data_IF_859649999535
#
_entry.id   IF_859649999535
#
_cell.length_a   1.000
_cell.length_b   1.000
_cell.length_c   1.000
_cell.angle_alpha   90.00
_cell.angle_beta   90.00
_cell.angle_gamma   90.00
#
_symmetry.space_group_name_H-M   'P 1'
#
loop_
_entity.id
_entity.type
_entity.pdbx_description
1 polymer ?
#
# COMPACT_ATOMS: atom_id res chain seq x y z
N UNK A 1 -2.31 12.10 -7.28
CA UNK A 1 -2.07 11.42 -8.35
C UNK A 1 -1.02 10.56 -8.77
N UNK A 2 -1.43 9.05 -8.76
CA UNK A 2 -0.61 8.30 -9.44
C UNK A 2 -0.87 8.13 -10.64
N UNK A 3 -0.10 9.20 -11.70
CA UNK A 3 -0.89 8.74 -13.26
C UNK A 3 0.14 7.59 -13.80
N UNK A 4 -0.88 6.45 -13.54
CA UNK A 4 -0.73 5.25 -14.70
C UNK A 4 -0.89 4.90 -16.03
N UNK A 5 -0.35 6.33 -16.60
CA UNK A 5 -0.04 6.81 -17.59
C UNK A 5 0.97 6.23 -18.13
N UNK A 6 1.93 6.47 -17.15
CA UNK A 6 3.45 6.54 -17.93
C UNK A 6 4.09 5.46 -18.03
N UNK A 7 3.91 4.33 -19.02
CA UNK A 7 4.36 3.53 -19.33
C UNK A 7 5.93 3.33 -20.08
N UNK A 8 6.60 4.66 -20.01
CA UNK A 8 7.82 4.74 -20.06
C UNK A 8 8.88 5.26 -18.85
N UNK A 9 7.90 5.32 -17.65
CA UNK A 9 8.84 5.66 -16.45
C UNK A 9 9.27 4.22 -16.23
N UNK A 10 10.60 4.10 -15.98
CA UNK A 10 11.83 2.98 -15.33
C UNK A 10 11.62 3.41 -13.88
N UNK A 11 10.22 4.08 -13.15
CA UNK A 11 10.46 4.59 -11.75
C UNK A 11 9.01 4.17 -11.32
N UNK A 12 8.92 3.74 -10.04
CA UNK A 12 7.93 3.08 -9.05
C UNK A 12 7.74 3.79 -7.34
N UNK A 13 7.13 3.73 -6.82
CA UNK A 13 7.18 4.20 -5.35
C UNK A 13 6.74 2.45 -4.66
N UNK A 14 7.55 2.30 -4.07
CA UNK A 14 7.44 1.09 -2.85
C UNK A 14 7.24 1.27 -1.46
N UNK A 15 5.85 1.06 -1.07
CA UNK A 15 5.15 0.82 0.32
C UNK A 15 5.99 -0.45 1.36
N UNK A 16 6.59 -0.55 1.84
CA UNK A 16 6.94 -1.52 2.62
C UNK A 16 6.04 -1.44 4.36
N UNK A 17 5.45 -2.28 4.94
CA UNK A 17 5.11 -1.70 6.26
C UNK A 17 4.71 -3.30 6.69
N UNK A 18 4.85 -3.30 7.95
CA UNK A 18 4.37 -4.56 8.88
C UNK A 18 5.18 -4.52 10.39
N UNK A 19 5.22 -6.05 10.41
CA UNK A 19 5.68 -6.63 12.08
C UNK A 19 4.24 -6.38 13.16
N UNK A 20 4.72 -7.10 13.88
CA UNK A 20 3.94 -6.77 15.31
C UNK A 20 4.80 -6.26 16.79
N UNK A 21 4.17 -6.77 18.12
CA UNK A 21 4.65 -5.84 18.92
C UNK A 21 6.14 -6.81 19.64
N UNK A 22 6.49 -7.76 18.94
CA UNK A 22 7.53 -8.76 19.12
C UNK A 22 8.49 -8.33 18.06
N UNK A 23 8.56 -7.99 16.88
CA UNK A 23 9.54 -7.93 16.06
C UNK A 23 9.70 -6.78 16.11
N UNK A 24 9.04 -5.36 16.20
CA UNK A 24 8.70 -4.48 16.09
C UNK A 24 7.98 -3.37 14.58
N UNK A 25 7.44 -2.75 14.71
CA UNK A 25 6.85 -2.33 13.44
C UNK A 25 7.95 -1.58 12.66
N UNK A 26 7.49 -1.48 11.39
CA UNK A 26 8.26 -0.51 10.59
C UNK A 26 7.29 -0.01 9.62
N UNK A 27 7.65 1.09 8.78
CA UNK A 27 6.81 1.81 7.46
C UNK A 27 7.81 2.37 6.54
N UNK A 28 8.40 1.80 5.54
CA UNK A 28 9.51 2.25 4.85
C UNK A 28 8.81 2.91 3.53
N UNK A 29 9.53 3.87 2.87
CA UNK A 29 9.63 4.17 1.22
C UNK A 29 10.64 3.89 0.22
N UNK A 30 10.61 3.67 -0.79
CA UNK A 30 12.00 3.72 -1.59
C UNK A 30 11.11 4.31 -3.06
N UNK A 31 11.95 4.88 -3.39
CA UNK A 31 11.82 4.89 -4.96
C UNK A 31 12.46 4.42 -5.92
N UNK A 32 12.12 3.59 -6.39
CA UNK A 32 12.32 2.56 -7.09
C UNK A 32 13.05 2.39 -8.69
N UNK A 33 13.94 2.64 -8.93
CA UNK A 33 14.11 2.87 -10.56
C UNK A 33 14.82 1.21 -11.04
N UNK A 34 14.28 0.55 -12.41
CA UNK A 34 14.56 -0.38 -13.02
C UNK A 34 15.82 -0.33 -13.49
N UNK A 35 16.51 -1.48 -12.74
CA UNK A 35 17.24 -1.59 -13.30
C UNK A 35 17.85 -2.73 -14.44
N UNK A 36 16.90 -2.77 -14.94
CA UNK A 36 16.87 -3.98 -16.41
C UNK A 36 16.67 -3.35 -17.64
N UNK A 37 16.52 -2.13 -17.52
CA UNK A 37 16.11 -1.10 -18.66
C UNK A 37 17.14 0.35 -18.73
N UNK A 38 17.81 0.29 -19.96
CA UNK A 38 18.66 1.01 -20.46
C UNK A 38 19.51 1.66 -19.49
N UNK A 39 21.32 1.61 -19.41
CA UNK A 39 21.94 1.72 -18.56
C UNK A 39 22.19 3.40 -18.56
N UNK A 40 21.87 3.79 -19.61
CA UNK A 40 22.51 5.65 -19.76
C UNK A 40 21.50 6.32 -19.34
N UNK A 41 20.33 6.14 -18.63
CA UNK A 41 19.80 6.63 -17.88
C UNK A 41 19.91 6.99 -16.56
N UNK A 42 20.20 5.60 -16.11
CA UNK A 42 20.68 5.19 -14.36
C UNK A 42 21.77 5.82 -14.09
N UNK A 43 23.03 6.13 -15.10
CA UNK A 43 23.90 6.66 -14.78
C UNK A 43 23.60 8.40 -15.23
N UNK A 44 23.34 8.83 -15.99
CA UNK A 44 22.73 10.15 -15.88
C UNK A 44 21.88 10.52 -14.56
N UNK A 45 21.17 9.52 -13.80
CA UNK A 45 20.45 10.16 -12.62
C UNK A 45 21.47 9.94 -11.69
N UNK A 46 22.52 8.80 -11.95
CA UNK A 46 23.78 9.05 -10.80
C UNK A 46 24.85 10.54 -10.83
N UNK A 47 24.96 10.73 -12.18
CA UNK A 47 25.74 12.17 -12.35
C UNK A 47 25.04 13.09 -12.54
N UNK A 48 23.77 13.30 -12.40
CA UNK A 48 22.89 14.77 -11.95
C UNK A 48 23.23 15.10 -10.64
N UNK A 49 24.03 14.39 -9.57
CA UNK A 49 23.74 14.76 -8.00
C UNK A 49 22.41 14.87 -7.61
N UNK A 50 21.25 14.45 -8.23
CA UNK A 50 19.62 14.69 -7.83
C UNK A 50 19.97 13.71 -6.65
N UNK A 51 20.31 14.19 -5.06
CA UNK A 51 20.82 13.46 -3.89
C UNK A 51 19.13 12.75 -3.47
N UNK A 52 18.85 11.72 -4.28
CA UNK A 52 17.69 10.79 -4.03
C UNK A 52 18.24 9.72 -3.52
N UNK A 53 17.85 8.64 -2.32
CA UNK A 53 18.08 7.70 -2.15
C UNK A 53 17.57 6.73 -3.10
N UNK A 54 17.62 6.60 -4.39
CA UNK A 54 16.87 5.54 -5.20
C UNK A 54 17.41 3.87 -4.65
N UNK A 55 16.72 3.14 -5.00
CA UNK A 55 16.71 2.15 -5.06
C UNK A 55 16.97 1.21 -3.13
N UNK A 56 16.89 2.02 -2.47
CA UNK A 56 17.32 2.65 -1.02
C UNK A 56 15.71 2.35 -0.11
N UNK A 57 16.01 1.92 0.86
CA UNK A 57 14.46 2.08 2.08
C UNK A 57 14.79 3.28 2.62
N UNK A 58 13.95 4.08 2.68
CA UNK A 58 13.82 4.95 4.01
C UNK A 58 12.63 5.18 4.45
N UNK A 59 12.76 5.58 6.01
CA UNK A 59 11.85 5.66 7.05
C UNK A 59 10.68 6.63 6.33
N UNK A 60 9.58 5.79 6.24
CA UNK A 60 8.23 6.70 5.69
C UNK A 60 7.98 7.78 6.44
N UNK A 61 8.24 9.02 6.08
CA UNK A 61 7.65 10.56 6.92
C UNK A 61 6.29 11.13 6.14
N UNK A 62 6.60 12.28 7.30
CA UNK A 62 5.27 13.42 6.92
C UNK A 62 6.18 14.75 6.69
N UNK A 63 5.39 15.65 5.90
CA UNK A 63 5.90 16.84 5.08
C UNK A 63 7.52 17.57 6.47
N UNK A 64 6.81 17.07 7.74
CA UNK A 64 7.68 17.51 8.68
C UNK A 64 9.12 16.83 9.42
N UNK A 65 9.27 15.54 8.24
CA UNK A 65 10.23 14.52 8.63
C UNK A 65 9.70 13.67 10.01
N UNK A 66 8.52 13.94 10.10
CA UNK A 66 7.99 12.63 11.31
C UNK A 66 7.64 11.19 10.83
N UNK A 67 8.26 10.05 11.23
CA UNK A 67 7.90 8.84 10.98
C UNK A 67 6.14 8.64 11.14
N UNK A 68 5.47 8.18 9.69
CA UNK A 68 4.76 7.44 9.91
C UNK A 68 4.53 6.00 10.49
N UNK A 69 3.99 5.81 11.29
CA UNK A 69 3.49 4.45 11.69
C UNK A 69 2.06 3.88 11.23
N UNK A 70 2.08 2.64 10.35
CA UNK A 70 0.84 1.69 9.98
C UNK A 70 0.73 1.05 10.70
N UNK A 71 -0.13 0.97 11.80
CA UNK A 71 -1.31 -0.02 12.56
C UNK A 71 -0.68 0.57 14.32
N UNK A 72 -1.67 -0.16 14.74
CA UNK A 72 -1.68 0.11 16.45
C UNK A 72 -0.91 -0.71 17.12
N UNK A 73 -0.37 -0.62 18.16
CA UNK A 73 1.13 -0.92 19.03
C UNK A 73 0.55 -2.22 19.16
N UNK A 74 -0.92 -2.67 19.46
CA UNK A 74 -1.27 -4.19 19.43
C UNK A 74 -1.61 -5.14 18.15
N UNK A 75 -1.40 -4.17 17.25
CA UNK A 75 -2.03 -4.89 16.31
C UNK A 75 -0.88 -5.76 15.51
N UNK A 76 -1.83 -7.36 15.30
CA UNK A 76 -0.85 -7.95 14.48
C UNK A 76 -0.69 -8.05 12.81
N UNK A 77 0.43 -7.44 12.33
CA UNK A 77 0.62 -7.63 10.78
C UNK A 77 1.56 -8.53 10.17
N UNK A 78 1.72 -9.62 11.03
CA UNK A 78 2.27 -11.14 10.52
C UNK A 78 1.04 -11.17 9.24
N UNK A 79 1.23 -11.81 8.30
CA UNK A 79 0.88 -11.87 6.92
C UNK A 79 -0.47 -11.15 6.67
N UNK A 80 -0.27 -9.48 6.84
CA UNK A 80 -1.15 -8.51 6.15
C UNK A 80 -0.63 -8.18 4.36
N UNK A 81 -1.94 -8.16 3.88
CA UNK A 81 -2.06 -7.94 2.74
C UNK A 81 -2.57 -6.31 2.69
N UNK A 82 -1.94 -5.79 1.52
CA UNK A 82 -2.46 -4.46 1.49
C UNK A 82 -2.78 -4.22 -0.04
N UNK A 83 -3.59 -3.31 -0.55
CA UNK A 83 -3.76 -2.52 -1.48
C UNK A 83 -4.45 -1.34 -2.15
N UNK A 84 -3.24 -0.65 -2.93
CA UNK A 84 -3.98 0.71 -3.23
C UNK A 84 -5.15 1.15 -4.06
N UNK A 85 -5.89 1.76 -3.64
CA UNK A 85 -7.08 2.38 -4.35
C UNK A 85 -7.73 3.37 -4.20
N UNK A 86 -9.46 3.42 -4.35
CA UNK A 86 -10.11 4.95 -4.18
C UNK A 86 -9.89 5.29 -5.39
N UNK A 87 -10.76 6.42 -5.77
CA UNK A 87 -11.18 7.16 -6.65
C UNK A 87 -9.82 7.87 -7.07
N UNK A 88 -8.26 8.19 -6.82
CA UNK A 88 -7.61 8.81 -6.51
C UNK A 88 -6.41 8.38 -6.41
N UNK A 89 -6.84 6.94 -6.26
CA UNK A 89 -5.65 5.89 -5.95
C UNK A 89 -4.80 6.02 -4.20
N UNK A 90 -5.19 6.96 -3.60
CA UNK A 90 -5.03 7.41 -2.17
C UNK A 90 -5.32 6.57 -1.03
N UNK A 91 -6.63 5.57 -1.39
CA UNK A 91 -6.35 4.79 -0.13
C UNK A 91 -5.63 3.54 -0.17
N UNK A 92 -4.72 2.81 1.02
CA UNK A 92 -4.28 1.74 1.56
C UNK A 92 -5.45 0.76 2.13
N UNK A 93 -6.22 -0.02 1.56
CA UNK A 93 -7.03 -0.89 1.66
C UNK A 93 -5.78 -2.20 3.03
N UNK A 94 -5.99 -2.38 4.17
CA UNK A 94 -4.60 -3.20 4.38
C UNK A 94 -6.07 -4.69 5.72
N UNK A 95 -5.61 -5.86 5.31
CA UNK A 95 -6.05 -6.37 6.14
C UNK A 95 -5.09 -7.27 6.54
N UNK A 96 -5.94 -7.85 7.90
CA UNK A 96 -4.77 -8.43 9.09
C UNK A 96 -5.36 -9.51 9.68
N UNK A 97 -4.36 -9.58 10.99
CA UNK A 97 -4.80 -10.64 11.47
C UNK A 97 -5.67 -9.97 13.08
N UNK A 98 -6.65 -10.58 13.38
CA UNK A 98 -7.02 -11.74 13.04
C UNK A 98 -8.49 -11.60 11.65
N UNK A 99 -9.10 -10.91 11.97
CA UNK A 99 -10.03 -10.56 10.67
C UNK A 99 -10.17 -8.79 10.59
N UNK A 100 -9.27 -8.11 10.24
CA UNK A 100 -9.55 -7.07 10.35
C UNK A 100 -9.10 -6.56 9.17
N UNK A 101 -9.95 -5.16 8.69
CA UNK A 101 -9.80 -4.80 7.80
C UNK A 101 -9.88 -2.93 8.48
N UNK A 102 -8.60 -2.48 7.59
CA UNK A 102 -8.12 -0.86 7.92
C UNK A 102 -8.05 -0.27 6.33
N UNK A 103 -8.83 1.37 6.59
CA UNK A 103 -8.50 1.91 5.68
C UNK A 103 -7.81 3.07 5.83
N UNK A 104 -6.80 3.30 5.47
CA UNK A 104 -5.57 4.52 5.86
C UNK A 104 -5.06 5.03 4.30
N UNK A 105 -5.71 6.77 4.79
CA UNK A 105 -5.63 7.50 3.74
C UNK A 105 -4.10 8.21 3.64
N UNK A 106 -3.52 7.85 2.56
CA UNK A 106 -2.05 7.77 1.82
C UNK A 106 -1.95 9.74 1.76
N UNK A 107 -2.64 10.09 1.80
CA UNK A 107 -2.58 12.31 1.31
C UNK A 107 -2.74 12.62 2.52
N UNK A 108 -3.37 12.03 3.69
CA UNK A 108 -3.08 12.41 5.30
C UNK A 108 -2.61 11.73 5.90
N UNK A 109 -2.47 10.56 5.63
CA UNK A 109 -1.78 9.70 6.81
C UNK A 109 -2.38 9.58 8.08
N UNK A 110 -3.71 9.16 7.83
CA UNK A 110 -4.70 9.19 8.98
C UNK A 110 -5.56 7.88 8.27
N UNK A 111 -6.18 7.31 9.54
CA UNK A 111 -6.92 6.14 9.51
C UNK A 111 -8.12 6.60 9.34
N UNK A 112 -8.75 5.78 7.96
CA UNK A 112 -10.42 6.36 8.19
C UNK A 112 -11.37 5.82 8.48
N UNK A 113 -11.04 4.18 8.67
CA UNK A 113 -12.20 3.53 8.93
C UNK A 113 -11.00 2.05 9.46
N UNK A 114 -11.65 1.33 10.75
CA UNK A 114 -11.69 0.33 10.96
C UNK A 114 -12.75 -0.96 10.82
N UNK A 115 -12.35 -2.17 10.62
CA UNK A 115 -13.68 -2.78 10.78
C UNK A 115 -12.93 -4.59 10.57
N UNK A 116 -14.55 -5.18 10.53
CA UNK A 116 -14.08 -7.03 10.76
C UNK A 116 -14.44 -7.14 9.47
N UNK A 117 -13.46 -8.16 8.78
CA UNK A 117 -14.35 -8.86 7.60
C UNK A 117 -15.20 -9.95 7.98
N UNK A 118 -16.39 -9.87 6.99
CA UNK A 118 -17.12 -10.76 7.81
C UNK A 118 -17.48 -11.68 6.68
N UNK A 119 -16.00 -12.89 7.29
CA UNK A 119 -15.71 -14.34 6.39
C UNK A 119 -16.25 -15.18 7.68
N UNK A 120 -16.39 -16.57 7.03
CA UNK A 120 -16.67 -17.48 8.30
C UNK A 120 -15.47 -18.05 9.21
N UNK A 121 -13.90 -17.45 8.83
CA UNK A 121 -12.85 -18.02 9.35
C UNK A 121 -12.61 -17.22 10.30
N UNK A 122 -12.17 -17.51 11.46
CA UNK A 122 -11.96 -17.04 12.55
C UNK A 122 -10.61 -15.65 12.35
N UNK A 123 -9.70 -16.40 11.02
CA UNK A 123 -8.81 -15.21 10.79
C UNK A 123 -8.58 -15.73 9.34
N UNK A 124 -7.52 -14.32 8.98
CA UNK A 124 -6.53 -13.85 7.62
C UNK A 124 -5.44 -13.69 8.08
N UNK A 125 -4.82 -14.21 7.21
CA UNK A 125 -3.37 -14.01 6.43
C UNK A 125 -2.71 -14.70 5.52
N UNK A 126 -1.86 -14.28 4.86
CA UNK A 126 -1.17 -14.38 4.00
C UNK A 126 -1.72 -14.89 2.64
N UNK A 127 -2.57 -14.38 2.59
CA UNK A 127 -3.65 -13.98 1.25
C UNK A 127 -3.10 -13.12 0.20
N UNK A 128 -4.17 -13.11 -0.91
CA UNK A 128 -3.97 -11.80 -1.83
C UNK A 128 -4.74 -11.07 -2.40
N UNK A 129 -4.75 -9.88 -2.36
CA UNK A 129 -5.74 -8.74 -2.96
C UNK A 129 -5.29 -9.03 -4.55
N UNK A 130 -6.44 -8.88 -5.26
CA UNK A 130 -6.15 -9.18 -6.90
C UNK A 130 -6.84 -8.23 -7.21
N UNK A 131 -6.43 -6.65 -8.24
CA UNK A 131 -7.54 -5.97 -8.47
C UNK A 131 -7.94 -6.45 -9.68
N UNK A 132 -9.50 -6.32 -9.82
CA UNK A 132 -10.34 -6.81 -10.84
C UNK A 132 -10.55 -5.42 -11.56
N UNK A 133 -10.10 -5.83 -13.09
CA UNK A 133 -10.51 -5.09 -13.89
C UNK A 133 -12.05 -4.28 -13.78
N UNK A 134 -12.77 -3.57 -14.66
CA UNK A 134 -14.09 -3.07 -14.78
C UNK A 134 -14.80 -3.76 -15.54
N UNK A 135 -14.20 -4.74 -16.29
CA UNK A 135 -15.26 -5.06 -17.17
C UNK A 135 -15.73 -6.29 -16.98
N UNK A 136 -15.27 -7.26 -15.41
CA UNK A 136 -15.92 -8.12 -14.38
C UNK A 136 -16.85 -8.17 -13.71
N UNK A 137 -16.94 -6.54 -13.08
CA UNK A 137 -18.18 -6.03 -12.18
C UNK A 137 -19.22 -6.65 -12.74
N UNK A 138 -19.91 -7.58 -12.56
CA UNK A 138 -20.93 -8.32 -12.54
C UNK A 138 -21.73 -7.60 -11.02
N UNK A 139 -22.73 -6.37 -11.46
CA UNK A 139 -23.42 -5.92 -10.36
C UNK A 139 -24.62 -6.84 -10.09
N UNK A 140 -23.99 -7.59 -8.56
CA UNK A 140 -25.43 -8.38 -7.72
C UNK A 140 -26.00 -7.48 -7.30
N UNK A 141 -27.38 -6.60 -8.08
CA UNK A 141 -28.09 -6.21 -7.68
C UNK A 141 -28.74 -6.92 -6.26
N UNK A 142 -28.62 -6.74 -5.31
CA UNK A 142 -29.50 -7.58 -4.10
C UNK A 142 -30.83 -7.07 -4.35
N UNK A 143 -32.04 -8.20 -4.91
CA UNK A 143 -33.59 -7.97 -5.02
C UNK A 143 -34.13 -7.34 -4.04
N UNK A 144 -34.03 -6.48 -3.41
CA UNK A 144 -35.19 -5.97 -2.66
C UNK A 144 -36.17 -6.48 -2.48
N UNK A 145 -36.49 -8.06 -1.26
CA UNK A 145 -37.83 -8.67 -0.99
C UNK A 145 -38.65 -7.44 -0.48
N UNK A 146 -39.83 -6.76 -1.22
CA UNK A 146 -40.99 -6.25 -1.16
C UNK A 146 -41.66 -7.38 0.02
N UNK A 147 -41.92 -7.33 1.05
CA UNK A 147 -42.78 -7.54 1.70
C UNK A 147 -43.66 -6.61 2.49
#
# INVERSE_FOLDING_TARGET
MLNNNNRDSNETTLLSFGGDEAIGRHTLVMKYVSVWRNNNKITKLKKSNISGNYNEWIPFTDNHNNPIQIGKKKDNYKGARAVIGGSNNHLLFITYYPKNISVFDLNTFRFIKHDHLSICYNRVAYHCFVLKSESEQVVTSTNEKKK
#
